data_IF_961520793370
#
_entry.id   IF_961520793370
#
_cell.length_a   1.000
_cell.length_b   1.000
_cell.length_c   1.000
_cell.angle_alpha   90.00
_cell.angle_beta   90.00
_cell.angle_gamma   90.00
#
_symmetry.space_group_name_H-M   'P 1'
#
loop_
_entity.id
_entity.type
_entity.pdbx_description
1 polymer ?
#
# COMPACT_ATOMS: atom_id res chain seq x y z
N UNK A 1 2.67 26.04 7.81
CA UNK A 1 3.15 24.71 8.53
C UNK A 1 3.40 23.91 7.31
N UNK A 2 4.94 23.43 7.73
CA UNK A 2 5.16 22.10 6.69
C UNK A 2 4.70 20.89 7.79
N UNK A 3 3.69 20.04 6.68
CA UNK A 3 3.15 18.99 7.35
C UNK A 3 4.85 17.89 7.20
N UNK A 4 5.31 17.22 8.26
CA UNK A 4 6.29 16.25 8.91
C UNK A 4 5.91 14.98 8.20
N UNK A 5 5.63 14.93 6.82
CA UNK A 5 5.32 13.64 6.24
C UNK A 5 6.15 13.14 5.58
N UNK A 6 7.05 12.59 5.99
CA UNK A 6 8.40 12.19 5.38
C UNK A 6 7.81 10.32 5.04
N UNK A 7 8.56 10.42 3.55
CA UNK A 7 8.45 9.09 3.06
C UNK A 7 9.47 8.36 3.58
N UNK A 8 9.61 7.14 4.22
CA UNK A 8 10.49 6.42 4.32
C UNK A 8 11.18 5.11 3.37
N UNK A 9 12.42 5.65 2.88
CA UNK A 9 12.47 4.99 1.86
C UNK A 9 13.33 3.40 2.13
N UNK A 10 13.55 2.87 0.89
CA UNK A 10 13.98 0.87 1.44
C UNK A 10 15.24 1.28 1.75
N UNK A 11 16.03 2.46 1.91
CA UNK A 11 17.49 2.51 2.56
C UNK A 11 17.07 2.51 4.67
N UNK A 12 15.82 3.10 4.81
CA UNK A 12 15.57 3.29 6.33
C UNK A 12 16.08 1.92 6.97
N UNK A 13 17.16 2.07 7.89
CA UNK A 13 17.03 0.54 8.64
C UNK A 13 15.56 0.22 9.16
N UNK A 14 14.37 0.98 9.46
CA UNK A 14 13.25 0.48 9.90
C UNK A 14 12.18 0.07 8.85
N UNK A 15 12.68 0.08 7.77
CA UNK A 15 11.73 -0.03 6.47
C UNK A 15 11.45 -1.13 6.39
N UNK A 16 11.96 -2.37 6.58
CA UNK A 16 11.99 -4.11 6.38
C UNK A 16 11.21 -4.23 7.76
N UNK A 17 11.57 -3.75 8.65
CA UNK A 17 10.70 -4.07 10.31
C UNK A 17 8.96 -3.57 9.87
N UNK A 18 8.79 -2.38 9.41
CA UNK A 18 7.67 -1.65 9.08
C UNK A 18 6.87 -2.79 8.29
N UNK A 19 7.44 -2.84 7.09
CA UNK A 19 7.02 -3.72 5.90
C UNK A 19 6.58 -5.05 6.88
N UNK A 20 7.37 -5.78 6.90
CA UNK A 20 7.09 -7.25 7.65
C UNK A 20 5.56 -7.00 8.71
N UNK A 21 6.10 -6.57 10.13
CA UNK A 21 4.68 -5.98 10.45
C UNK A 21 3.53 -5.57 8.98
N UNK A 22 3.90 -4.86 8.49
CA UNK A 22 2.10 -4.59 7.56
C UNK A 22 1.85 -5.68 7.17
N UNK A 23 3.07 -6.87 6.70
CA UNK A 23 2.19 -7.20 5.63
C UNK A 23 1.90 -8.96 6.56
N UNK A 24 2.04 -9.34 8.08
CA UNK A 24 1.82 -10.15 8.66
C UNK A 24 0.29 -9.38 9.60
N UNK A 25 0.18 -8.23 9.27
CA UNK A 25 -1.08 -8.05 10.21
C UNK A 25 -2.20 -7.58 9.01
N UNK A 26 -1.52 -7.12 7.78
CA UNK A 26 -2.54 -7.50 6.43
C UNK A 26 -3.19 -9.06 7.03
N UNK A 27 -1.95 -9.83 6.76
CA UNK A 27 -2.42 -11.27 6.70
C UNK A 27 -3.24 -11.65 7.51
N UNK A 28 -3.10 -11.78 8.94
CA UNK A 28 -3.25 -12.22 9.85
C UNK A 28 -4.93 -11.48 9.92
N UNK A 29 -5.25 -10.43 9.89
CA UNK A 29 -6.88 -9.98 9.78
C UNK A 29 -7.52 -10.61 8.67
N UNK A 30 -7.54 -11.22 7.47
CA UNK A 30 -7.71 -11.68 6.64
C UNK A 30 -8.55 -10.36 5.62
N UNK A 31 -7.06 -9.61 5.53
CA UNK A 31 -7.18 -7.93 4.75
C UNK A 31 -7.80 -8.28 3.12
N UNK A 32 -8.57 -7.45 2.49
CA UNK A 32 -8.29 -7.69 1.32
C UNK A 32 -8.13 -6.20 0.34
N UNK A 33 -7.54 -6.35 -0.78
CA UNK A 33 -6.78 -5.21 -1.52
C UNK A 33 -6.14 -4.21 -1.13
N UNK A 34 -6.92 -3.38 -0.44
CA UNK A 34 -5.99 -2.34 0.29
C UNK A 34 -6.68 -1.72 1.60
N UNK A 35 -5.57 -1.68 2.31
CA UNK A 35 -5.85 -1.44 3.59
C UNK A 35 -5.15 -0.11 4.40
N UNK A 36 -4.81 0.91 5.17
CA UNK A 36 -4.05 1.69 5.87
C UNK A 36 -3.42 1.07 7.29
N UNK A 37 -2.02 0.71 7.46
CA UNK A 37 -1.68 0.40 8.53
C UNK A 37 -0.93 1.35 9.29
N UNK A 38 -1.70 2.21 10.62
CA UNK A 38 -0.67 2.87 10.61
C UNK A 38 -0.14 2.07 12.27
N UNK A 39 1.41 2.55 12.40
CA UNK A 39 2.37 1.85 13.22
C UNK A 39 2.81 2.74 13.61
N UNK A 40 3.20 2.67 15.48
CA UNK A 40 3.90 3.64 15.96
C UNK A 40 4.99 3.04 16.91
N UNK A 41 6.36 3.53 16.95
CA UNK A 41 7.33 3.12 17.60
C UNK A 41 7.20 3.67 18.96
N UNK A 42 7.67 2.85 20.26
CA UNK A 42 7.94 3.46 21.20
C UNK A 42 9.44 3.82 21.11
N UNK A 43 9.22 4.80 22.20
CA UNK A 43 10.66 5.21 22.73
C UNK A 43 12.25 4.77 22.81
N UNK A 44 12.06 3.05 22.99
CA UNK A 44 13.12 2.44 22.50
C UNK A 44 12.92 1.42 21.51
N UNK A 45 12.30 1.87 20.03
CA UNK A 45 12.20 1.39 19.02
C UNK A 45 11.63 0.34 18.16
N UNK A 46 10.48 -0.03 19.52
CA UNK A 46 9.59 -1.62 19.59
C UNK A 46 8.30 -0.66 18.41
N UNK A 47 8.11 -2.17 17.55
CA UNK A 47 6.90 -1.24 16.62
C UNK A 47 5.73 -2.21 17.07
N UNK A 48 4.52 -1.37 17.26
CA UNK A 48 3.07 -1.77 17.55
C UNK A 48 2.38 -0.91 16.53
N UNK A 49 1.41 -1.82 16.15
CA UNK A 49 0.17 -1.62 15.07
C UNK A 49 -0.84 -0.71 16.11
N UNK A 50 -0.93 0.58 15.93
CA UNK A 50 -2.51 1.44 16.37
C UNK A 50 -3.84 1.24 15.20
N UNK A 51 -3.58 1.28 14.30
CA UNK A 51 -4.67 0.98 13.52
C UNK A 51 -4.69 0.44 12.47
N UNK A 52 -6.17 -0.14 11.97
CA UNK A 52 -6.28 -1.23 10.64
C UNK A 52 -7.03 -0.46 9.92
N UNK A 53 -7.10 0.72 9.12
CA UNK A 53 -8.08 1.21 7.97
C UNK A 53 -8.53 0.24 6.94
N UNK A 54 -9.83 -0.26 6.91
CA UNK A 54 -10.28 -0.82 5.57
C UNK A 54 -10.86 -0.24 4.80
N UNK A 55 -10.89 1.19 4.96
CA UNK A 55 -11.56 2.01 3.90
C UNK A 55 -11.10 3.42 3.97
N UNK A 56 -9.67 3.34 3.89
CA UNK A 56 -8.66 5.04 3.67
C UNK A 56 -9.41 5.49 2.38
N UNK A 57 -9.17 6.98 2.69
CA UNK A 57 -9.42 7.70 1.62
C UNK A 57 -8.75 7.49 0.15
N UNK A 58 -9.76 7.26 -0.76
CA UNK A 58 -9.33 7.33 -2.51
C UNK A 58 -8.92 8.56 -3.04
N UNK A 59 -8.72 9.68 -2.59
CA UNK A 59 -8.92 11.00 -2.77
C UNK A 59 -7.55 11.39 -2.98
N UNK A 60 -7.05 12.39 -4.06
CA UNK A 60 -6.09 12.49 -4.90
C UNK A 60 -4.89 13.43 -3.82
N UNK A 61 -5.71 13.59 -2.75
CA UNK A 61 -5.00 14.09 -2.12
C UNK A 61 -4.89 13.57 -0.37
N UNK A 62 -5.30 11.88 -0.92
CA UNK A 62 -5.48 10.93 0.43
C UNK A 62 -3.94 10.28 0.86
N UNK A 63 -3.83 9.92 1.57
CA UNK A 63 -2.49 8.91 2.00
C UNK A 63 -2.14 7.49 0.92
N UNK A 64 -3.17 7.41 0.55
CA UNK A 64 -3.06 6.12 -0.21
C UNK A 64 -2.55 6.78 -1.54
N UNK A 65 -2.82 7.73 -1.87
CA UNK A 65 -2.62 8.40 -3.35
C UNK A 65 -1.40 8.66 -3.30
N UNK A 66 -0.67 9.39 -2.06
CA UNK A 66 0.56 9.97 -1.89
C UNK A 66 1.87 8.67 -1.36
N UNK A 67 1.00 7.19 -1.08
CA UNK A 67 2.18 6.60 -0.98
C UNK A 67 2.40 5.50 -2.56
N UNK A 68 1.72 5.67 -3.14
CA UNK A 68 1.11 4.79 -4.26
C UNK A 68 2.23 6.15 -5.50
N UNK A 69 2.60 7.17 -5.50
CA UNK A 69 2.94 7.86 -6.49
C UNK A 69 4.38 7.62 -5.82
N UNK A 70 4.86 7.65 -4.22
CA UNK A 70 6.37 7.32 -3.88
C UNK A 70 6.68 6.05 -4.57
N UNK A 71 5.99 5.04 -5.37
CA UNK A 71 6.43 4.12 -6.00
C UNK A 71 6.57 4.33 -7.07
N UNK A 72 6.23 5.53 -7.79
CA UNK A 72 6.09 5.43 -8.90
C UNK A 72 4.57 5.11 -9.67
N UNK A 73 3.56 4.90 -9.29
CA UNK A 73 2.63 4.50 -10.11
C UNK A 73 1.28 5.95 -9.58
N UNK A 74 0.63 6.45 -10.63
CA UNK A 74 -0.03 7.19 -10.58
C UNK A 74 -1.31 7.16 -10.25
N UNK A 75 -2.03 8.53 -9.89
CA UNK A 75 -3.68 7.87 -9.50
C UNK A 75 -4.78 7.42 -10.18
N UNK A 76 -4.45 7.60 -11.55
CA UNK A 76 -5.16 6.38 -12.53
C UNK A 76 -4.79 5.08 -12.32
N UNK A 77 -3.73 4.84 -12.39
CA UNK A 77 -3.01 3.29 -12.53
C UNK A 77 -3.18 3.02 -11.15
N UNK A 78 -2.98 3.46 -9.86
CA UNK A 78 -3.47 3.21 -8.68
C UNK A 78 -5.22 2.79 -8.47
N UNK A 79 -6.56 3.48 -9.00
CA UNK A 79 -7.43 3.54 -8.97
C UNK A 79 -8.13 2.29 -9.89
N UNK A 80 -7.08 2.30 -11.23
CA UNK A 80 -7.67 0.75 -11.92
C UNK A 80 -6.90 -0.59 -11.68
N UNK A 81 -6.00 -0.34 -10.73
CA UNK A 81 -5.28 -1.80 -10.52
C UNK A 81 -6.52 -2.01 -9.41
N UNK A 82 -6.66 -1.05 -8.63
CA UNK A 82 -7.42 -1.46 -7.15
C UNK A 82 -9.09 -1.93 -7.47
N UNK A 83 -9.51 -1.36 -8.73
CA UNK A 83 -10.83 -1.88 -9.15
C UNK A 83 -10.62 -3.45 -9.79
N UNK A 84 -9.52 -3.25 -10.66
CA UNK A 84 -9.15 -5.20 -11.32
C UNK A 84 -8.99 -5.88 -10.43
N UNK A 85 -8.71 -5.59 -9.23
CA UNK A 85 -8.26 -6.95 -7.92
C UNK A 85 -9.50 -7.57 -7.26
N UNK A 86 -10.62 -6.14 -6.99
CA UNK A 86 -12.18 -5.87 -6.72
C UNK A 86 -12.98 -6.84 -7.87
N UNK A 87 -12.85 -6.66 -9.31
CA UNK A 87 -13.28 -7.46 -9.85
C UNK A 87 -13.20 -8.76 -9.82
N UNK A 88 -11.49 -8.97 -9.97
CA UNK A 88 -10.80 -10.61 -10.06
C UNK A 88 -11.25 -11.63 -8.84
N UNK A 89 -11.41 -10.97 -7.66
CA UNK A 89 -12.17 -11.21 -6.45
C UNK A 89 -13.15 -11.60 -6.59
N UNK A 90 -14.34 -10.92 -7.42
CA UNK A 90 -15.31 -11.09 -7.49
C UNK A 90 -16.18 -12.01 -8.55
N UNK A 91 -15.27 -12.31 -9.47
CA UNK A 91 -15.55 -13.25 -10.28
C UNK A 91 -16.02 -12.63 -12.09
N UNK A 92 -15.77 -11.22 -11.89
CA UNK A 92 -16.18 -10.14 -12.68
C UNK A 92 -15.11 -9.57 -13.69
N UNK A 93 -13.55 -10.21 -13.73
CA UNK A 93 -12.51 -9.46 -13.91
C UNK A 93 -12.46 -9.94 -15.89
N UNK A 94 -12.51 -9.21 -16.72
CA UNK A 94 -12.24 -9.02 -17.88
C UNK A 94 -10.50 -9.84 -17.91
N UNK A 95 -10.01 -9.66 -19.18
CA UNK A 95 -8.77 -9.69 -19.71
C UNK A 95 -7.91 -8.37 -18.67
N UNK A 96 -6.36 -8.24 -18.74
CA UNK A 96 -6.08 -7.17 -18.14
C UNK A 96 -6.32 -6.27 -19.13
N UNK A 97 -6.50 -5.00 -19.09
CA UNK A 97 -5.98 -3.98 -19.95
C UNK A 97 -4.59 -3.38 -19.76
N UNK A 98 -3.95 -2.79 -20.42
CA UNK A 98 -2.98 -2.33 -20.93
C UNK A 98 -2.22 -1.24 -19.65
N UNK A 99 -3.40 -0.64 -19.59
CA UNK A 99 -3.43 0.97 -18.17
C UNK A 99 -3.15 -0.45 -17.01
N UNK A 100 -3.76 -1.10 -16.84
CA UNK A 100 -3.77 -1.75 -15.47
C UNK A 100 -2.24 -2.70 -15.09
N UNK A 101 -1.79 -3.62 -16.67
CA UNK A 101 -0.46 -4.21 -16.79
C UNK A 101 0.62 -3.57 -16.16
N UNK A 102 0.71 -2.29 -16.81
CA UNK A 102 1.75 -0.89 -15.86
C UNK A 102 1.68 -0.93 -14.71
N UNK A 103 0.70 -1.02 -13.74
CA UNK A 103 0.24 -0.70 -12.42
C UNK A 103 0.71 -1.86 -11.85
N UNK A 104 0.51 -3.03 -12.36
CA UNK A 104 0.46 -4.26 -11.82
C UNK A 104 1.99 -5.01 -11.86
N UNK A 105 2.08 -4.87 -12.70
CA UNK A 105 4.11 -4.86 -13.04
C UNK A 105 4.95 -4.18 -11.82
N UNK A 106 4.34 -2.92 -11.68
CA UNK A 106 5.23 -2.42 -10.36
C UNK A 106 4.71 -2.93 -9.21
N UNK A 107 3.84 -3.18 -9.08
CA UNK A 107 3.16 -3.95 -7.55
C UNK A 107 4.19 -5.64 -7.84
N UNK A 108 4.11 -6.02 -8.76
CA UNK A 108 4.96 -7.67 -8.85
C UNK A 108 6.03 -7.28 -8.52
N UNK A 109 7.51 -6.15 -9.21
CA UNK A 109 8.06 -5.48 -8.77
C UNK A 109 8.45 -5.35 -6.95
N UNK A 110 7.80 -4.66 -6.75
CA UNK A 110 7.55 -4.23 -5.39
C UNK A 110 7.47 -5.75 -4.24
N UNK A 111 6.85 -6.43 -4.38
CA UNK A 111 6.86 -7.82 -3.95
C UNK A 111 7.82 -8.68 -3.55
N UNK A 112 8.81 -8.17 -4.78
CA UNK A 112 10.32 -9.18 -4.99
C UNK A 112 11.04 -8.55 -4.49
N UNK A 113 10.95 -6.80 -4.19
CA UNK A 113 11.79 -6.32 -3.33
C UNK A 113 12.36 -6.22 -1.96
N UNK A 114 11.58 -7.13 -0.88
CA UNK A 114 12.02 -7.92 0.15
C UNK A 114 11.79 -9.17 0.18
#
# INVERSE_FOLDING_TARGET
MRSLWRLSPPQDPQYLRLRDLAIKTYASLGCADVVRIDIKATASGNLYVIDVNGTPSLGRAGSLARMTAAVNMDYVGFINLLLYYGLNRSGLAAELSEQVAAADEKLTILRKQG
#
